data_IF_834574443388
#
_entry.id   IF_834574443388
#
_cell.length_a   1.000
_cell.length_b   1.000
_cell.length_c   1.000
_cell.angle_alpha   90.00
_cell.angle_beta   90.00
_cell.angle_gamma   90.00
#
_symmetry.space_group_name_H-M   'P 1'
#
loop_
_entity.id
_entity.type
_entity.pdbx_description
1 polymer ?
#
# COMPACT_ATOMS: atom_id res chain seq x y z
N UNK A 1 -17.37 12.47 -5.39
CA UNK A 1 -16.25 12.07 -4.28
C UNK A 1 -17.18 11.54 -2.86
N UNK A 2 -17.11 10.39 -2.19
CA UNK A 2 -17.64 9.86 -0.98
C UNK A 2 -17.43 10.95 -0.27
N UNK A 3 -19.15 11.12 0.66
CA UNK A 3 -18.19 11.44 2.31
C UNK A 3 -17.93 10.41 3.37
N UNK A 4 -17.15 11.39 4.56
CA UNK A 4 -16.86 10.80 5.78
C UNK A 4 -18.03 9.46 6.39
N UNK A 5 -17.59 8.21 6.36
CA UNK A 5 -18.71 7.00 6.91
C UNK A 5 -19.55 6.43 5.85
N UNK A 6 -19.02 6.84 4.69
CA UNK A 6 -20.06 6.36 3.53
C UNK A 6 -20.06 4.65 3.69
N UNK A 7 -18.86 3.82 3.87
CA UNK A 7 -18.87 2.34 3.66
C UNK A 7 -18.68 2.14 4.88
N UNK A 8 -19.22 0.50 4.96
CA UNK A 8 -19.26 -0.24 5.98
C UNK A 8 -18.07 -1.35 5.67
N UNK A 9 -17.26 -1.23 4.03
CA UNK A 9 -16.15 -1.52 4.01
C UNK A 9 -15.61 -1.24 3.19
N UNK A 10 -14.48 -1.26 3.15
CA UNK A 10 -13.30 -1.15 1.86
C UNK A 10 -12.32 -2.12 1.74
N UNK A 11 -11.63 -2.10 0.25
CA UNK A 11 -10.89 -3.14 0.02
C UNK A 11 -9.71 -3.06 -1.13
N UNK A 12 -8.54 -2.78 -0.99
CA UNK A 12 -7.76 -2.53 -1.76
C UNK A 12 -7.07 -3.67 -2.35
N UNK A 13 -6.15 -4.06 -3.82
CA UNK A 13 -5.56 -5.20 -3.82
C UNK A 13 -4.81 -4.50 -4.59
N UNK A 14 -3.72 -4.61 -4.52
CA UNK A 14 -2.15 -3.90 -5.42
C UNK A 14 -2.79 -2.30 -6.57
N UNK A 15 -3.15 -1.85 -5.08
CA UNK A 15 -3.72 -0.10 -5.69
C UNK A 15 -2.90 0.93 -4.69
N UNK A 16 -2.50 0.70 -3.62
CA UNK A 16 -2.17 1.64 -2.67
C UNK A 16 -0.88 1.37 -2.65
N UNK A 17 -0.07 0.73 -3.28
CA UNK A 17 1.08 1.13 -3.72
C UNK A 17 1.23 2.34 -4.28
N UNK A 18 0.79 2.27 -5.35
CA UNK A 18 0.72 3.69 -6.37
C UNK A 18 0.42 4.80 -6.36
N UNK A 19 -0.20 5.27 -4.59
CA UNK A 19 -0.14 5.97 -4.25
C UNK A 19 1.10 7.10 -3.55
N UNK A 20 0.57 8.48 -3.54
CA UNK A 20 1.92 9.26 -3.67
C UNK A 20 2.85 8.80 -1.90
N UNK A 21 1.88 8.69 -0.94
CA UNK A 21 1.64 7.97 0.44
C UNK A 21 0.96 7.10 1.09
N UNK A 22 1.27 6.69 2.18
CA UNK A 22 0.29 5.52 2.93
C UNK A 22 -0.35 6.32 3.89
N UNK A 23 0.00 7.32 4.42
CA UNK A 23 -0.85 8.24 4.87
C UNK A 23 -1.76 8.58 4.59
N UNK A 24 -2.02 9.59 3.37
CA UNK A 24 -2.40 10.25 2.23
C UNK A 24 -3.93 9.08 2.07
N UNK A 25 -3.40 7.81 1.44
CA UNK A 25 -4.67 7.02 0.53
C UNK A 25 -5.12 6.57 1.74
N UNK A 26 -4.76 6.21 3.01
CA UNK A 26 -5.31 5.35 4.09
C UNK A 26 -6.25 6.48 4.92
N UNK A 27 -5.92 7.57 5.30
CA UNK A 27 -6.14 8.51 5.77
C UNK A 27 -8.04 8.77 4.84
N UNK A 28 -7.59 8.83 3.33
CA UNK A 28 -8.91 8.89 3.03
C UNK A 28 -9.99 7.81 3.37
N UNK A 29 -8.91 6.64 3.26
CA UNK A 29 -10.10 5.07 3.75
C UNK A 29 -10.51 5.28 4.82
N UNK A 30 -10.06 5.50 5.72
CA UNK A 30 -10.46 5.84 7.09
C UNK A 30 -12.04 6.85 7.15
N UNK A 31 -11.08 8.09 6.33
CA UNK A 31 -12.17 8.73 6.84
C UNK A 31 -13.82 8.37 5.97
N UNK A 32 -13.48 7.44 4.62
CA UNK A 32 -15.04 7.40 4.36
C UNK A 32 -15.40 6.28 4.95
N UNK A 33 -14.89 4.94 5.69
CA UNK A 33 -15.54 3.93 6.85
C UNK A 33 -16.24 4.53 7.91
N UNK A 34 -17.29 3.87 7.88
CA UNK A 34 -18.41 4.10 9.14
C UNK A 34 -17.33 3.47 10.42
N UNK A 35 -18.16 4.39 11.65
CA UNK A 35 -17.31 3.41 12.87
C UNK A 35 -17.47 2.19 13.09
N UNK A 36 -16.41 1.39 12.95
CA UNK A 36 -16.42 -0.30 13.12
C UNK A 36 -16.47 -1.00 11.60
N UNK A 37 -16.13 -0.12 10.44
CA UNK A 37 -15.96 -0.98 9.65
C UNK A 37 -14.90 -1.16 9.07
N UNK A 38 -14.62 -2.20 8.34
CA UNK A 38 -13.34 -2.99 8.17
C UNK A 38 -12.64 -2.29 6.95
N UNK A 39 -11.32 -2.56 7.12
CA UNK A 39 -10.34 -2.72 5.66
C UNK A 39 -9.92 -3.71 4.88
N UNK A 40 -10.08 -4.54 4.06
CA UNK A 40 -8.89 -5.25 3.75
C UNK A 40 -8.12 -4.92 2.74
N UNK A 41 -6.94 -5.00 2.92
CA UNK A 41 -5.83 -4.32 2.43
C UNK A 41 -5.15 -5.80 1.61
N UNK A 42 -4.71 -6.12 0.49
CA UNK A 42 -3.11 -6.73 -0.02
C UNK A 42 -2.38 -5.78 -1.22
N UNK A 43 -1.41 -5.71 -0.61
CA UNK A 43 -0.44 -5.17 -1.15
C UNK A 43 1.45 -5.47 -1.41
N UNK A 44 2.18 -4.85 -1.83
CA UNK A 44 3.31 -4.84 -2.13
C UNK A 44 3.94 -3.49 -1.24
N UNK A 45 4.84 -4.48 -0.20
CA UNK A 45 5.24 -3.49 0.77
C UNK A 45 6.81 -4.57 0.75
N UNK A 46 7.69 -3.52 1.58
CA UNK A 46 9.17 -3.87 2.01
C UNK A 46 8.80 -4.69 3.11
N UNK A 47 9.49 -5.78 4.08
CA UNK A 47 9.36 -6.67 4.78
C UNK A 47 10.49 -5.62 5.82
N UNK A 48 10.94 -5.73 7.09
CA UNK A 48 11.92 -5.42 7.78
C UNK A 48 13.17 -5.86 7.67
N UNK A 49 13.31 -6.83 6.83
CA UNK A 49 14.48 -7.69 6.57
C UNK A 49 14.72 -7.18 5.10
N UNK A 50 14.45 -6.31 4.49
CA UNK A 50 15.03 -5.26 3.27
C UNK A 50 15.91 -4.56 3.58
N UNK A 51 17.33 -5.18 2.64
CA UNK A 51 18.41 -4.15 2.95
C UNK A 51 18.75 -3.07 1.72
N UNK A 52 18.38 -2.17 1.97
CA UNK A 52 18.70 -1.19 0.69
C UNK A 52 20.51 -1.53 0.35
N UNK A 53 21.81 -1.88 0.96
CA UNK A 53 22.98 -2.24 0.67
C UNK A 53 23.26 -3.23 -0.13
N UNK A 54 22.21 -4.68 0.46
CA UNK A 54 22.28 -5.65 -0.57
C UNK A 54 21.99 -5.77 -2.01
N UNK A 55 22.87 -5.67 -2.51
CA UNK A 55 22.96 -6.01 -4.07
C UNK A 55 21.64 -7.06 -4.68
N UNK A 56 21.64 -8.16 -4.28
CA UNK A 56 20.59 -8.98 -4.52
C UNK A 56 19.16 -8.96 -4.23
N UNK A 57 18.89 -8.50 -2.14
CA UNK A 57 17.50 -7.57 -2.09
C UNK A 57 17.21 -6.54 -3.23
N UNK A 58 18.16 -5.91 -3.89
CA UNK A 58 17.79 -4.79 -5.06
C UNK A 58 17.23 -5.49 -6.08
N UNK A 59 17.82 -6.29 -6.66
CA UNK A 59 17.87 -7.27 -7.93
C UNK A 59 16.38 -7.74 -7.68
N UNK A 60 15.97 -8.44 -6.64
CA UNK A 60 14.89 -8.96 -6.39
C UNK A 60 13.66 -8.24 -6.34
N UNK A 61 13.83 -7.15 -5.37
CA UNK A 61 12.77 -6.01 -5.21
C UNK A 61 12.56 -5.05 -6.76
N UNK A 62 13.47 -5.02 -7.61
CA UNK A 62 13.40 -4.50 -8.90
C UNK A 62 12.79 -5.59 -9.75
N UNK A 63 13.33 -6.48 -9.77
CA UNK A 63 12.38 -7.57 -10.50
C UNK A 63 11.21 -7.62 -10.60
N UNK A 64 10.47 -7.66 -9.03
CA UNK A 64 8.94 -7.48 -8.93
C UNK A 64 8.42 -6.10 -9.10
N UNK A 65 9.04 -5.00 -8.87
CA UNK A 65 8.50 -3.79 -9.75
C UNK A 65 8.41 -3.31 -11.38
N UNK A 66 9.67 -4.11 -12.22
CA UNK A 66 8.99 -4.15 -12.77
C UNK A 66 8.08 -5.45 -13.59
N UNK A 67 8.41 -6.43 -12.92
CA UNK A 67 7.31 -7.97 -13.34
C UNK A 67 5.91 -7.38 -12.96
N UNK A 68 5.55 -6.70 -11.84
CA UNK A 68 4.16 -6.36 -11.83
C UNK A 68 3.56 -4.70 -11.93
N UNK A 69 4.67 -3.87 -12.60
CA UNK A 69 4.48 -2.87 -13.28
C UNK A 69 4.02 -1.57 -12.01
N UNK A 70 4.68 -1.99 -10.88
CA UNK A 70 4.30 -0.81 -9.66
C UNK A 70 5.80 -0.21 -9.43
N UNK A 71 5.32 1.26 -8.75
CA UNK A 71 6.18 2.33 -8.42
C UNK A 71 7.52 1.10 -7.66
N UNK A 72 8.80 2.13 -7.22
CA UNK A 72 9.44 1.14 -5.88
C UNK A 72 8.84 1.15 -5.11
N UNK A 73 8.91 0.01 -4.21
CA UNK A 73 8.23 -0.68 -3.40
C UNK A 73 9.06 0.16 -2.21
N UNK A 74 7.47 0.84 -0.95
CA UNK A 74 8.53 1.29 -0.25
C UNK A 74 8.53 0.46 1.07
N UNK A 75 9.24 1.14 1.98
CA UNK A 75 9.05 0.59 3.83
C UNK A 75 7.79 1.23 4.12
N UNK A 76 8.07 0.52 5.32
CA UNK A 76 6.80 1.05 6.30
C UNK A 76 7.50 1.60 7.35
N UNK A 77 7.51 2.87 7.49
CA UNK A 77 7.91 4.01 8.34
C UNK A 77 7.36 4.03 9.64
#
# INVERSE_FOLDING_TARGET
MFGAGWFDAVYAIEATCHAPSWEGCYGQIKEVLKPGGVFGLYDWCMTDEWDASNPEHKRIAHGIEIGDGIPEMRRFE
#
